data_IF_365412956274
#
_entry.id   IF_365412956274
#
_cell.length_a   1.000
_cell.length_b   1.000
_cell.length_c   1.000
_cell.angle_alpha   90.00
_cell.angle_beta   90.00
_cell.angle_gamma   90.00
#
_symmetry.space_group_name_H-M   'P 1'
#
loop_
_entity.id
_entity.type
_entity.pdbx_description
1 polymer ?
#
# COMPACT_ATOMS: atom_id res chain seq x y z
N UNK A 1 -36.41 -24.43 3.75
CA UNK A 1 -35.51 -24.24 2.47
C UNK A 1 -35.28 -22.87 1.64
N UNK A 2 -36.67 -22.66 1.58
CA UNK A 2 -37.09 -21.17 1.38
C UNK A 2 -35.99 -20.07 2.20
N UNK A 3 -36.20 -20.17 3.26
CA UNK A 3 -35.64 -19.68 4.64
C UNK A 3 -34.25 -19.43 4.56
N UNK A 4 -33.38 -20.44 4.30
CA UNK A 4 -32.15 -20.45 4.42
C UNK A 4 -31.30 -20.19 3.24
N UNK A 5 -32.02 -19.72 1.87
CA UNK A 5 -31.55 -19.28 0.71
C UNK A 5 -31.74 -17.28 1.00
N UNK A 6 -32.72 -16.57 1.79
CA UNK A 6 -32.94 -15.55 2.51
C UNK A 6 -31.52 -15.51 3.30
N UNK A 7 -31.29 -16.22 4.30
CA UNK A 7 -30.44 -16.02 5.39
C UNK A 7 -29.46 -15.85 4.64
N UNK A 8 -28.72 -16.67 3.98
CA UNK A 8 -27.77 -16.97 3.04
C UNK A 8 -27.41 -15.17 2.23
N UNK A 9 -28.19 -15.15 1.11
CA UNK A 9 -28.50 -13.84 0.64
C UNK A 9 -28.23 -12.96 1.71
N UNK A 10 -29.02 -12.22 2.31
CA UNK A 10 -29.20 -11.48 3.70
C UNK A 10 -27.68 -11.60 4.07
N UNK A 11 -26.89 -12.55 4.52
CA UNK A 11 -25.82 -12.22 5.18
C UNK A 11 -24.53 -11.83 4.16
N UNK A 12 -25.21 -12.26 2.74
CA UNK A 12 -23.86 -12.21 1.89
C UNK A 12 -24.12 -10.20 1.44
N UNK A 13 -25.42 -10.37 0.79
CA UNK A 13 -25.34 -8.85 0.38
C UNK A 13 -25.78 -7.69 1.06
N UNK A 14 -26.07 -7.57 2.46
CA UNK A 14 -26.32 -6.96 3.37
C UNK A 14 -25.44 -7.20 4.98
N UNK A 15 -24.00 -6.23 4.63
CA UNK A 15 -23.21 -6.66 5.98
C UNK A 15 -22.89 -5.61 7.42
N UNK A 16 -24.04 -5.32 7.38
CA UNK A 16 -24.91 -4.71 8.66
C UNK A 16 -24.78 -4.90 9.84
N UNK A 17 -24.53 -6.57 9.50
CA UNK A 17 -23.69 -7.43 11.08
C UNK A 17 -22.52 -7.13 11.11
N UNK A 18 -21.93 -6.79 10.13
CA UNK A 18 -20.46 -6.00 10.39
C UNK A 18 -20.30 -4.70 10.79
N UNK A 19 -19.78 -4.11 12.25
CA UNK A 19 -19.97 -3.37 13.15
C UNK A 19 -18.91 -2.45 12.62
N UNK A 20 -17.63 -2.94 12.77
CA UNK A 20 -16.47 -2.32 11.98
C UNK A 20 -15.35 -2.87 11.47
N UNK A 21 -14.75 -2.49 10.90
CA UNK A 21 -13.93 -3.24 10.18
C UNK A 21 -12.36 -2.81 9.85
N UNK A 22 -11.27 -2.94 10.29
CA UNK A 22 -9.98 -2.47 10.57
C UNK A 22 -8.78 -3.05 10.02
N UNK A 23 -8.75 -2.65 8.48
CA UNK A 23 -7.45 -3.34 7.97
C UNK A 23 -6.27 -2.59 8.19
N UNK A 24 -5.06 -3.25 8.72
CA UNK A 24 -3.49 -2.86 9.04
C UNK A 24 -2.88 -3.64 7.76
N UNK A 25 -2.55 -2.65 6.93
CA UNK A 25 -1.22 -2.90 5.69
C UNK A 25 0.17 -2.80 5.91
N UNK A 26 0.96 -3.16 6.47
CA UNK A 26 2.51 -3.40 6.26
C UNK A 26 3.39 -4.36 5.23
N UNK A 27 4.13 -3.14 4.47
CA UNK A 27 4.48 -3.41 3.40
C UNK A 27 5.79 -4.25 4.01
N UNK A 28 5.77 -5.30 2.90
CA UNK A 28 6.94 -6.18 3.26
C UNK A 28 8.17 -6.76 2.07
N UNK A 29 7.87 -5.90 0.71
CA UNK A 29 8.35 -5.63 -0.27
C UNK A 29 8.07 -5.21 -0.89
N UNK A 30 8.23 -4.35 -2.42
CA UNK A 30 8.03 -4.01 -3.40
C UNK A 30 6.37 -4.55 -4.23
N UNK A 31 6.46 -5.78 -4.01
CA UNK A 31 5.39 -6.84 -4.60
C UNK A 31 4.44 -7.38 -3.54
N UNK A 32 4.32 -7.18 -2.53
CA UNK A 32 4.12 -8.18 -1.40
C UNK A 32 3.36 -7.30 -0.16
N UNK A 33 2.65 -7.15 0.22
CA UNK A 33 2.06 -6.92 1.61
C UNK A 33 1.09 -7.84 2.48
N UNK A 34 1.53 -7.43 3.54
CA UNK A 34 1.01 -8.14 4.63
C UNK A 34 -0.94 -6.71 4.96
N UNK A 35 -1.46 -8.07 5.33
CA UNK A 35 -2.62 -7.00 5.83
C UNK A 35 -3.36 -7.86 6.71
N UNK A 36 -3.34 -7.32 8.14
CA UNK A 36 -4.32 -7.65 9.47
C UNK A 36 -5.83 -7.11 9.13
N UNK A 37 -6.67 -7.78 9.36
CA UNK A 37 -7.83 -7.44 9.47
C UNK A 37 -8.29 -7.63 10.69
N UNK A 38 -9.22 -6.59 11.71
CA UNK A 38 -10.05 -7.04 12.44
C UNK A 38 -11.33 -6.52 12.29
N UNK A 39 -12.30 -7.42 12.67
CA UNK A 39 -13.69 -7.41 12.38
C UNK A 39 -14.74 -7.66 14.06
N UNK A 40 -15.33 -6.64 14.36
CA UNK A 40 -16.74 -6.32 15.02
C UNK A 40 -17.67 -7.05 14.77
N UNK A 41 -18.03 -8.02 14.82
CA UNK A 41 -19.35 -8.81 14.70
C UNK A 41 -20.46 -8.42 15.46
N UNK A 42 -21.52 -8.22 15.42
CA UNK A 42 -23.12 -8.35 15.72
C UNK A 42 -23.51 -9.52 15.87
N UNK A 43 -23.63 -10.18 16.76
CA UNK A 43 -23.89 -11.40 17.15
C UNK A 43 -25.37 -11.24 17.41
N UNK A 44 -25.79 -10.25 17.86
CA UNK A 44 -27.54 -10.01 17.83
C UNK A 44 -28.14 -9.93 16.85
N UNK A 45 -27.88 -9.21 15.85
CA UNK A 45 -28.16 -8.89 14.54
C UNK A 45 -28.04 -10.48 13.71
N UNK A 46 -26.90 -10.96 14.19
CA UNK A 46 -26.81 -12.34 13.80
C UNK A 46 -27.81 -13.07 13.68
N UNK A 47 -28.31 -13.32 14.93
CA UNK A 47 -29.23 -14.15 15.90
C UNK A 47 -30.72 -13.92 15.04
N UNK A 48 -31.02 -12.37 15.32
CA UNK A 48 -32.15 -11.74 15.38
C UNK A 48 -32.44 -12.29 13.29
N UNK A 49 -31.67 -12.65 12.92
CA UNK A 49 -31.39 -12.59 11.36
C UNK A 49 -31.49 -14.38 11.55
N UNK A 50 -31.36 -15.45 11.67
CA UNK A 50 -31.44 -16.80 12.35
C UNK A 50 -32.43 -16.99 12.49
N UNK A 51 -33.00 -16.26 13.45
CA UNK A 51 -34.53 -16.69 14.20
C UNK A 51 -35.47 -16.20 13.28
N UNK A 52 -35.55 -14.90 12.22
CA UNK A 52 -36.51 -14.07 11.30
C UNK A 52 -36.61 -15.65 9.99
N UNK A 53 -35.24 -16.23 9.79
CA UNK A 53 -35.05 -17.56 8.81
C UNK A 53 -35.43 -18.67 9.69
N UNK A 54 -36.12 -18.68 10.31
CA UNK A 54 -36.19 -20.16 11.36
C UNK A 54 -34.95 -21.28 11.41
N UNK A 55 -33.89 -20.31 11.32
CA UNK A 55 -32.55 -21.32 11.66
C UNK A 55 -32.48 -20.94 13.53
N UNK A 56 -32.03 -22.44 13.02
CA UNK A 56 -31.84 -22.55 15.06
C UNK A 56 -30.43 -21.73 15.56
N UNK A 57 -30.21 -20.32 16.57
CA UNK A 57 -29.58 -20.01 16.79
C UNK A 57 -27.91 -20.38 17.64
N UNK A 58 -29.03 -21.80 18.53
CA UNK A 58 -27.66 -22.73 18.96
C UNK A 58 -26.63 -22.86 18.30
N UNK A 59 -27.00 -23.32 16.65
CA UNK A 59 -26.24 -24.06 15.68
C UNK A 59 -25.12 -22.73 15.22
N UNK A 60 -23.94 -23.85 14.73
CA UNK A 60 -22.96 -22.69 14.17
C UNK A 60 -23.49 -22.49 12.44
N UNK A 61 -23.27 -20.72 12.24
CA UNK A 61 -23.93 -20.48 10.92
C UNK A 61 -22.44 -20.09 10.30
N UNK A 62 -22.50 -20.63 8.86
CA UNK A 62 -21.61 -19.94 8.01
C UNK A 62 -21.97 -18.53 7.70
N UNK A 63 -20.00 -17.92 8.28
CA UNK A 63 -19.90 -16.17 8.08
C UNK A 63 -19.49 -16.24 7.16
N UNK A 64 -19.80 -15.39 5.79
CA UNK A 64 -18.82 -14.99 4.69
C UNK A 64 -17.95 -13.90 5.11
N UNK A 65 -16.80 -14.26 5.42
CA UNK A 65 -15.91 -12.84 5.85
C UNK A 65 -15.65 -12.09 4.41
N UNK A 66 -15.23 -12.79 3.14
CA UNK A 66 -14.96 -11.67 2.09
C UNK A 66 -14.91 -13.05 0.81
N UNK A 67 -14.70 -12.02 -0.36
CA UNK A 67 -14.85 -12.63 -2.11
C UNK A 67 -13.00 -12.17 -2.04
N UNK A 68 -12.16 -13.45 -2.60
CA UNK A 68 -10.80 -13.23 -2.93
C UNK A 68 -10.92 -13.51 -4.18
N UNK A 69 -9.42 -13.25 -4.89
CA UNK A 69 -9.42 -13.78 -6.51
C UNK A 69 -8.30 -15.44 -5.91
N UNK A 70 -9.23 -16.34 -6.79
CA UNK A 70 -8.34 -17.62 -6.89
C UNK A 70 -6.70 -17.87 -7.18
N UNK A 71 -6.38 -18.14 -5.79
CA UNK A 71 -4.93 -18.22 -5.40
C UNK A 71 -3.85 -17.14 -5.51
N UNK A 72 -4.67 -16.03 -4.82
CA UNK A 72 -3.66 -14.72 -4.51
C UNK A 72 -3.10 -14.79 -2.95
N UNK A 73 -3.71 -15.94 -2.70
CA UNK A 73 -3.16 -15.75 -1.13
C UNK A 73 -1.65 -16.11 -0.86
N UNK A 74 -1.26 -15.44 -0.35
CA UNK A 74 0.78 -16.60 -0.02
C UNK A 74 0.50 -17.41 1.40
N UNK A 75 -0.33 -16.64 2.16
CA UNK A 75 -0.22 -17.22 3.44
C UNK A 75 -1.71 -16.73 4.41
N UNK A 76 -2.46 -17.13 4.97
CA UNK A 76 -4.04 -16.70 5.56
C UNK A 76 -4.02 -17.42 6.97
N UNK A 77 -4.12 -16.76 8.15
CA UNK A 77 -4.09 -17.23 9.57
C UNK A 77 -5.23 -16.72 9.71
N UNK A 78 -6.52 -16.82 10.35
CA UNK A 78 -7.64 -16.46 11.13
C UNK A 78 -7.90 -16.88 12.36
N UNK A 79 -8.12 -15.44 13.32
CA UNK A 79 -8.49 -16.49 14.39
C UNK A 79 -9.20 -15.47 15.26
N UNK A 80 -9.94 -15.86 16.67
CA UNK A 80 -10.82 -15.10 17.37
C UNK A 80 -10.30 -14.30 18.27
N UNK A 81 -10.86 -13.85 19.06
CA UNK A 81 -11.05 -12.51 19.98
C UNK A 81 -9.46 -12.75 20.64
N UNK A 82 -8.96 -14.40 21.13
CA UNK A 82 -8.39 -15.02 22.05
C UNK A 82 -6.97 -15.43 21.27
N UNK A 83 -7.56 -15.52 20.17
CA UNK A 83 -5.90 -16.39 19.58
C UNK A 83 -6.42 -17.38 19.41
N UNK A 84 -7.50 -18.01 18.91
CA UNK A 84 -7.38 -19.57 18.85
C UNK A 84 -7.90 -19.73 17.10
N UNK A 85 -7.44 -20.25 16.47
CA UNK A 85 -7.47 -20.44 15.26
C UNK A 85 -8.62 -20.79 14.38
N UNK A 86 -9.24 -19.92 13.66
CA UNK A 86 -10.92 -20.81 13.24
C UNK A 86 -10.61 -20.94 12.16
N UNK A 87 -10.97 -22.52 12.04
CA UNK A 87 -11.02 -23.21 10.59
C UNK A 87 -11.77 -22.27 9.64
N UNK A 88 -11.20 -22.49 8.38
CA UNK A 88 -11.63 -22.09 6.77
C UNK A 88 -12.86 -23.13 6.81
N UNK A 89 -14.30 -22.86 6.31
CA UNK A 89 -15.00 -23.70 5.54
C UNK A 89 -14.14 -24.49 4.30
N UNK A 90 -15.03 -25.97 4.29
CA UNK A 90 -14.15 -26.34 2.99
C UNK A 90 -14.94 -25.68 1.44
N UNK A 91 -13.83 -25.88 0.68
CA UNK A 91 -14.23 -25.23 -0.68
C UNK A 91 -15.50 -25.62 -1.32
N UNK A 92 -16.01 -26.90 -1.17
CA UNK A 92 -17.09 -27.46 -1.33
C UNK A 92 -18.58 -26.79 -1.00
N UNK A 93 -18.33 -26.69 0.69
CA UNK A 93 -18.99 -26.17 1.47
C UNK A 93 -19.35 -24.52 0.93
N UNK A 94 -18.21 -23.89 0.49
CA UNK A 94 -17.92 -22.55 0.37
C UNK A 94 -19.23 -21.95 -1.02
N UNK A 95 -18.81 -23.20 -1.98
CA UNK A 95 -19.61 -23.19 -2.97
C UNK A 95 -20.96 -23.36 -2.65
N UNK A 96 -21.33 -24.11 -2.41
CA UNK A 96 -22.78 -24.48 -1.96
C UNK A 96 -23.26 -23.37 -1.14
N UNK A 97 -22.79 -22.43 -0.34
CA UNK A 97 -22.82 -21.47 0.33
C UNK A 97 -23.30 -20.42 -0.67
N UNK A 98 -22.65 -20.13 -1.50
CA UNK A 98 -22.63 -19.06 -2.96
C UNK A 98 -23.97 -20.01 -3.65
N UNK A 99 -24.03 -20.45 -4.17
CA UNK A 99 -24.78 -21.14 -4.78
C UNK A 99 -26.42 -21.00 -4.43
N UNK A 100 -26.11 -21.22 -2.87
CA UNK A 100 -27.80 -21.00 -2.27
C UNK A 100 -28.17 -19.40 -2.20
N UNK A 101 -26.81 -19.06 -1.53
CA UNK A 101 -27.12 -17.15 -1.83
C UNK A 101 -27.77 -16.57 -2.98
N UNK A 102 -27.00 -16.95 -4.21
CA UNK A 102 -27.52 -16.60 -5.65
C UNK A 102 -28.59 -16.91 -5.87
N UNK A 103 -29.31 -18.38 -5.38
CA UNK A 103 -30.81 -18.50 -5.86
C UNK A 103 -31.66 -17.78 -4.62
N UNK A 104 -31.28 -17.18 -3.75
CA UNK A 104 -31.98 -16.22 -2.72
C UNK A 104 -31.89 -14.98 -3.15
N UNK A 105 -31.04 -14.64 -4.09
CA UNK A 105 -31.11 -13.11 -4.94
C UNK A 105 -32.14 -13.17 -5.46
N UNK A 106 -32.74 -14.51 -6.05
CA UNK A 106 -34.31 -14.00 -6.92
C UNK A 106 -34.83 -14.28 -6.52
N UNK A 107 -34.99 -14.20 -4.66
CA UNK A 107 -36.35 -14.26 -3.86
C UNK A 107 -37.33 -14.89 -4.55
N UNK A 108 -38.43 -14.25 -3.95
CA UNK A 108 -40.25 -14.82 -4.29
C UNK A 108 -40.07 -15.28 -5.66
N UNK A 109 -39.48 -15.00 -6.86
CA UNK A 109 -39.37 -15.39 -7.88
C UNK A 109 -38.99 -17.12 -8.25
N UNK A 110 -37.95 -17.35 -7.29
CA UNK A 110 -37.10 -18.65 -6.97
C UNK A 110 -37.99 -19.39 -6.34
N UNK A 111 -39.14 -18.66 -5.48
CA UNK A 111 -39.49 -19.70 -4.64
C UNK A 111 -41.14 -20.47 -4.95
N UNK A 112 -41.52 -19.52 -5.85
CA UNK A 112 -42.70 -19.65 -6.22
C UNK A 112 -42.25 -20.68 -7.47
N UNK A 113 -41.43 -21.35 -7.67
CA UNK A 113 -40.89 -22.30 -8.99
C UNK A 113 -41.05 -23.48 -8.37
N UNK A 114 -41.49 -24.34 -9.35
CA UNK A 114 -42.24 -25.98 -9.13
C UNK A 114 -40.82 -26.20 -8.58
N UNK A 115 -40.80 -27.39 -7.37
CA UNK A 115 -39.55 -28.18 -7.14
C UNK A 115 -38.66 -28.52 -8.25
N UNK A 116 -38.84 -29.14 -9.34
CA UNK A 116 -38.28 -29.15 -10.68
C UNK A 116 -37.58 -28.30 -10.79
N UNK A 117 -38.22 -27.28 -11.37
CA UNK A 117 -37.80 -26.11 -11.87
C UNK A 117 -36.44 -25.11 -10.85
N UNK A 118 -36.53 -25.60 -9.58
CA UNK A 118 -35.69 -24.96 -8.61
C UNK A 118 -34.66 -25.19 -8.48
N UNK A 119 -35.05 -26.84 -8.39
CA UNK A 119 -33.49 -27.88 -9.26
C UNK A 119 -32.86 -27.43 -10.19
N UNK A 120 -32.98 -27.39 -11.57
CA UNK A 120 -32.92 -27.19 -12.74
C UNK A 120 -31.73 -25.50 -12.37
N UNK A 121 -32.57 -24.48 -11.78
CA UNK A 121 -32.06 -23.41 -11.66
C UNK A 121 -30.31 -23.52 -10.85
N UNK A 122 -30.81 -24.56 -9.74
CA UNK A 122 -29.98 -24.80 -8.47
C UNK A 122 -28.38 -25.08 -9.63
N UNK A 123 -28.60 -26.10 -10.66
CA UNK A 123 -28.04 -26.60 -11.26
C UNK A 123 -27.56 -26.18 -12.25
N UNK A 124 -28.16 -24.74 -12.63
CA UNK A 124 -28.04 -24.08 -13.59
C UNK A 124 -26.72 -23.16 -13.09
N UNK A 125 -27.37 -22.38 -11.84
CA UNK A 125 -26.33 -21.90 -10.77
C UNK A 125 -24.83 -22.17 -10.65
N UNK A 126 -24.80 -23.87 -10.30
CA UNK A 126 -23.69 -24.48 -10.50
C UNK A 126 -22.54 -24.48 -11.06
N UNK A 127 -23.51 -25.07 -12.78
CA UNK A 127 -23.04 -25.14 -13.55
C UNK A 127 -21.84 -23.99 -14.23
N UNK A 128 -22.85 -22.67 -13.94
CA UNK A 128 -22.07 -21.54 -14.45
C UNK A 128 -20.85 -21.12 -13.94
N UNK A 129 -21.18 -21.55 -12.32
CA UNK A 129 -19.75 -20.69 -11.47
C UNK A 129 -18.84 -21.93 -11.92
N UNK A 130 -19.02 -23.12 -12.52
CA UNK A 130 -18.12 -24.02 -12.41
C UNK A 130 -17.13 -23.92 -14.01
N UNK A 131 -17.50 -22.27 -14.50
CA UNK A 131 -16.86 -22.60 -16.18
C UNK A 131 -17.24 -23.56 -17.33
N UNK A 132 -18.39 -24.20 -17.27
CA UNK A 132 -18.92 -25.55 -17.80
C UNK A 132 -19.42 -24.81 -19.15
N UNK A 133 -19.43 -25.57 -19.89
CA UNK A 133 -20.06 -25.15 -21.48
C UNK A 133 -21.60 -25.03 -21.30
N UNK A 134 -22.29 -24.30 -21.42
CA UNK A 134 -24.11 -24.61 -20.95
C UNK A 134 -24.43 -24.91 -21.91
N UNK A 135 -25.10 -26.19 -22.66
CA UNK A 135 -26.21 -26.34 -23.51
C UNK A 135 -27.25 -26.53 -22.99
N UNK A 136 -27.48 -25.81 -21.73
CA UNK A 136 -29.18 -25.53 -20.99
C UNK A 136 -29.68 -24.44 -22.00
N UNK A 137 -31.12 -24.53 -22.23
CA UNK A 137 -31.92 -23.27 -22.87
C UNK A 137 -31.82 -22.51 -22.00
N UNK A 138 -31.00 -21.64 -22.35
CA UNK A 138 -30.79 -20.12 -21.46
C UNK A 138 -32.35 -19.45 -21.59
N UNK A 139 -32.88 -19.90 -22.61
CA UNK A 139 -34.13 -18.76 -23.27
C UNK A 139 -35.27 -18.92 -21.94
N UNK A 140 -35.96 -20.05 -21.40
CA UNK A 140 -36.77 -19.92 -20.29
C UNK A 140 -36.69 -19.57 -19.00
N UNK A 141 -35.23 -19.95 -18.11
CA UNK A 141 -35.07 -19.01 -17.11
C UNK A 141 -34.70 -17.86 -17.02
N UNK A 142 -33.88 -17.16 -17.79
CA UNK A 142 -34.04 -16.07 -18.10
C UNK A 142 -34.97 -15.08 -18.46
N UNK A 143 -35.58 -15.85 -19.35
CA UNK A 143 -37.46 -14.97 -19.53
C UNK A 143 -37.61 -14.96 -18.40
N UNK A 144 -38.08 -15.52 -17.09
CA UNK A 144 -38.53 -15.29 -16.05
C UNK A 144 -37.80 -14.37 -14.94
N UNK A 145 -36.49 -14.82 -14.96
CA UNK A 145 -35.46 -13.23 -14.27
C UNK A 145 -35.77 -12.12 -15.17
N UNK A 146 -35.67 -12.02 -16.19
CA UNK A 146 -35.84 -10.60 -16.79
C UNK A 146 -36.37 -9.82 -16.66
N UNK A 147 -37.16 -9.94 -15.84
CA UNK A 147 -38.31 -8.31 -15.73
C UNK A 147 -38.53 -7.60 -14.42
N UNK A 148 -36.66 -7.40 -13.62
CA UNK A 148 -37.25 -7.28 -12.13
C UNK A 148 -35.70 -6.63 -11.58
N UNK A 149 -36.16 -5.68 -10.50
CA UNK A 149 -34.68 -5.60 -9.60
C UNK A 149 -34.17 -6.44 -9.20
N UNK A 150 -34.59 -8.23 -9.26
CA UNK A 150 -34.01 -8.90 -8.75
C UNK A 150 -33.18 -9.90 -9.75
N UNK A 151 -33.24 -9.56 -10.94
CA UNK A 151 -32.61 -10.05 -12.04
C UNK A 151 -31.26 -9.20 -11.77
N UNK A 152 -31.47 -7.51 -11.62
CA UNK A 152 -29.91 -7.02 -11.49
C UNK A 152 -29.44 -7.56 -10.54
N UNK A 153 -29.81 -8.03 -9.47
CA UNK A 153 -29.54 -8.16 -7.86
C UNK A 153 -28.16 -9.27 -8.24
N UNK A 154 -29.31 -10.22 -8.65
CA UNK A 154 -28.78 -11.74 -9.33
C UNK A 154 -27.45 -11.84 -10.57
N UNK A 155 -27.43 -11.17 -11.45
CA UNK A 155 -26.74 -11.10 -12.17
C UNK A 155 -25.53 -10.32 -11.75
N UNK A 156 -25.65 -8.97 -11.35
CA UNK A 156 -24.43 -8.64 -10.60
C UNK A 156 -23.84 -9.14 -9.55
N UNK A 157 -24.26 -10.15 -8.71
CA UNK A 157 -23.77 -10.95 -7.75
C UNK A 157 -23.02 -12.09 -8.30
N UNK A 158 -23.78 -13.34 -9.58
CA UNK A 158 -23.13 -13.96 -10.00
C UNK A 158 -21.55 -13.44 -10.71
N UNK A 159 -21.46 -12.26 -11.42
CA UNK A 159 -20.20 -11.93 -11.60
C UNK A 159 -19.54 -11.82 -10.79
N UNK A 160 -19.95 -11.10 -10.19
CA UNK A 160 -18.90 -10.38 -9.03
C UNK A 160 -18.49 -12.28 -8.14
N UNK A 161 -19.16 -13.17 -8.27
CA UNK A 161 -18.29 -14.05 -7.23
C UNK A 161 -17.87 -14.93 -8.46
N UNK A 162 -18.43 -15.02 -9.52
CA UNK A 162 -17.59 -15.93 -10.56
C UNK A 162 -15.99 -16.15 -10.43
N UNK A 163 -15.33 -16.97 -10.70
CA UNK A 163 -13.76 -17.29 -10.90
C UNK A 163 -13.37 -16.75 -9.05
N UNK A 164 -14.09 -16.42 -8.38
CA UNK A 164 -13.57 -15.92 -6.92
C UNK A 164 -13.80 -16.84 -6.13
N UNK A 165 -12.86 -16.84 -5.23
CA UNK A 165 -13.18 -17.41 -3.78
C UNK A 165 -13.61 -17.05 -2.66
N UNK A 166 -14.40 -17.66 -1.90
CA UNK A 166 -15.38 -17.26 -0.55
C UNK A 166 -14.42 -17.56 0.25
N UNK A 167 -14.33 -16.90 1.09
CA UNK A 167 -13.52 -16.89 2.87
C UNK A 167 -14.45 -16.67 3.60
N UNK A 168 -14.53 -18.01 4.52
CA UNK A 168 -15.92 -17.66 5.45
C UNK A 168 -15.25 -18.84 6.14
N UNK A 169 -16.09 -19.05 7.49
CA UNK A 169 -15.95 -19.66 8.36
C UNK A 169 -17.29 -20.06 9.43
N UNK A 170 -17.36 -21.28 10.08
CA UNK A 170 -18.24 -21.59 11.11
C UNK A 170 -17.77 -20.42 12.34
N UNK A 171 -19.23 -19.72 12.76
CA UNK A 171 -19.69 -19.25 13.85
C UNK A 171 -20.63 -19.64 14.85
N UNK A 172 -20.26 -19.50 15.87
CA UNK A 172 -21.51 -19.81 17.30
C UNK A 172 -21.83 -18.55 17.26
N UNK A 173 -22.98 -18.09 16.84
CA UNK A 173 -23.83 -16.95 17.55
C UNK A 173 -24.31 -16.99 18.77
N UNK A 174 -24.13 -18.34 19.60
CA UNK A 174 -24.67 -18.07 20.96
C UNK A 174 -23.92 -17.83 22.03
N UNK A 175 -22.83 -17.30 21.83
CA UNK A 175 -21.89 -16.55 22.76
C UNK A 175 -22.87 -15.51 23.74
N UNK A 176 -22.26 -15.53 24.75
CA UNK A 176 -23.06 -14.51 25.73
C UNK A 176 -22.43 -12.92 25.02
N UNK A 177 -21.13 -12.44 24.48
CA UNK A 177 -21.24 -11.25 23.97
C UNK A 177 -21.59 -10.88 23.12
N UNK A 178 -22.44 -9.77 22.74
CA UNK A 178 -23.08 -8.77 21.70
C UNK A 178 -22.27 -9.03 20.48
N UNK A 179 -20.82 -8.87 21.13
CA UNK A 179 -19.84 -8.72 19.69
C UNK A 179 -18.88 -9.83 19.79
N UNK A 180 -18.59 -10.30 18.63
CA UNK A 180 -17.71 -11.21 18.03
C UNK A 180 -16.39 -10.63 17.07
N UNK A 181 -15.05 -11.10 17.86
CA UNK A 181 -14.14 -9.75 17.24
C UNK A 181 -12.90 -11.46 16.61
N UNK A 182 -13.07 -11.03 15.18
CA UNK A 182 -12.34 -12.00 14.19
C UNK A 182 -10.99 -11.24 14.00
N UNK A 183 -10.17 -12.21 13.67
CA UNK A 183 -8.63 -11.61 13.48
C UNK A 183 -8.41 -12.05 11.95
N UNK A 184 -8.34 -11.84 10.77
CA UNK A 184 -7.21 -12.42 10.01
C UNK A 184 -6.02 -11.58 10.22
N UNK A 185 -4.80 -11.89 9.02
CA UNK A 185 -3.66 -11.92 8.86
C UNK A 185 -3.21 -12.48 6.93
N UNK A 186 -3.47 -12.11 6.40
CA UNK A 186 -3.01 -11.80 4.82
C UNK A 186 -2.16 -11.76 4.48
N UNK A 187 -0.89 -12.78 3.63
CA UNK A 187 0.12 -12.37 2.62
C UNK A 187 -0.24 -11.80 0.89
N UNK A 188 -0.18 -10.80 0.62
CA UNK A 188 -0.71 -10.36 -0.66
C UNK A 188 0.10 -10.05 -1.89
N UNK A 189 0.31 -10.78 -2.67
CA UNK A 189 1.42 -10.10 -3.69
C UNK A 189 0.19 -9.13 -4.92
N UNK A 190 0.87 -8.33 -5.38
CA UNK A 190 0.22 -7.72 -6.34
C UNK A 190 0.55 -6.13 -6.19
N UNK A 191 1.20 -5.71 -5.48
CA UNK A 191 1.22 -4.19 -4.97
C UNK A 191 1.95 -3.56 -6.09
N UNK A 192 1.15 -2.64 -6.48
CA UNK A 192 2.07 -1.55 -7.53
C UNK A 192 2.91 -0.64 -6.92
N UNK A 193 4.35 -0.50 -6.93
CA UNK A 193 4.94 0.19 -7.07
C UNK A 193 5.52 1.21 -7.67
N UNK A 194 5.60 2.35 -8.03
CA UNK A 194 6.15 2.95 -8.78
C UNK A 194 6.01 4.56 -8.26
N UNK A 195 7.66 4.93 -8.63
CA UNK A 195 8.60 6.24 -7.78
C UNK A 195 7.91 6.70 -6.44
N UNK A 196 8.50 5.66 -5.64
CA UNK A 196 7.88 6.26 -4.53
C UNK A 196 5.59 6.22 -3.71
N UNK A 197 4.82 6.22 -5.21
CA UNK A 197 3.69 5.75 -4.71
C UNK A 197 3.31 4.70 -4.69
N UNK A 198 2.20 4.38 -4.06
CA UNK A 198 1.85 3.37 -3.35
C UNK A 198 0.33 2.79 -4.10
N UNK A 199 0.00 1.68 -4.78
CA UNK A 199 -1.62 1.76 -4.70
C UNK A 199 -2.08 0.73 -4.76
N UNK A 200 -3.25 0.32 -3.70
CA UNK A 200 -3.50 -0.81 -2.81
C UNK A 200 -4.82 -0.89 -3.24
N UNK A 201 -5.19 -1.54 -3.22
CA UNK A 201 -6.81 -2.14 -3.80
C UNK A 201 -7.40 -2.28 -2.82
N UNK A 202 -8.91 -1.48 -2.63
CA UNK A 202 -9.11 -0.96 -1.01
C UNK A 202 -10.29 -2.22 -1.18
N UNK A 203 -10.67 -3.32 -1.15
CA UNK A 203 -11.96 -4.31 -1.29
C UNK A 203 -12.85 -4.05 -0.36
N UNK A 204 -12.06 -3.77 0.79
CA UNK A 204 -12.68 -3.42 2.20
C UNK A 204 -14.28 -2.29 2.53
N UNK A 205 -14.05 -1.29 0.53
CA UNK A 205 -14.61 -0.13 0.68
C UNK A 205 -15.63 -0.37 -0.80
N UNK A 206 -15.50 -1.38 -0.97
CA UNK A 206 -16.48 -1.79 -2.34
C UNK A 206 -17.79 -2.76 -1.27
N UNK A 207 -17.72 -2.96 0.16
CA UNK A 207 -18.69 -3.41 0.63
C UNK A 207 -19.38 -2.24 1.68
N UNK A 208 -20.76 -2.66 1.74
CA UNK A 208 -21.49 -1.22 2.82
C UNK A 208 -20.76 -2.21 3.95
N UNK A 209 -19.72 -1.54 5.39
CA UNK A 209 -19.89 -1.48 6.39
C UNK A 209 -20.60 -0.66 7.27
N UNK A 210 -20.62 -0.47 8.44
CA UNK A 210 -20.83 0.80 9.36
C UNK A 210 -19.78 1.76 9.85
N UNK A 211 -18.68 1.23 10.01
CA UNK A 211 -17.14 1.72 10.07
C UNK A 211 -16.16 1.10 9.68
N UNK A 212 -15.38 1.79 8.61
CA UNK A 212 -14.56 1.27 7.50
C UNK A 212 -13.18 1.84 8.13
N UNK A 213 -12.13 0.95 9.25
CA UNK A 213 -10.62 2.05 9.10
C UNK A 213 -9.83 1.33 7.94
N UNK A 214 -8.84 1.94 7.01
CA UNK A 214 -7.80 1.54 6.54
C UNK A 214 -6.21 2.19 6.85
N UNK A 215 -5.96 1.38 7.51
CA UNK A 215 -4.41 2.01 8.67
C UNK A 215 -3.28 1.15 7.51
N UNK A 216 -1.90 1.87 6.90
CA UNK A 216 -1.20 1.72 6.28
C UNK A 216 0.47 1.87 7.21
N UNK A 217 0.97 1.73 7.46
CA UNK A 217 2.19 1.60 7.80
C UNK A 217 3.11 1.71 7.30
N UNK A 218 4.39 2.80 7.53
CA UNK A 218 5.45 2.85 6.74
C UNK A 218 6.42 1.97 6.99
N UNK A 219 7.12 1.58 6.05
CA UNK A 219 8.48 0.81 6.24
C UNK A 219 9.47 1.45 6.72
N UNK A 220 10.11 0.57 8.07
CA UNK A 220 11.29 1.03 8.52
C UNK A 220 12.18 1.71 7.28
N UNK A 221 12.83 3.58 7.82
CA UNK A 221 13.35 3.86 7.10
C UNK A 221 12.86 4.75 5.85
N UNK A 222 11.40 4.94 5.91
CA UNK A 222 10.48 5.43 4.92
C UNK A 222 9.44 6.47 6.05
N UNK A 223 8.75 7.33 5.42
CA UNK A 223 7.72 7.90 5.98
C UNK A 223 6.53 7.88 5.30
N UNK A 224 5.36 8.02 5.29
CA UNK A 224 4.23 8.72 4.45
C UNK A 224 4.32 9.82 4.03
N UNK A 225 4.02 10.56 3.30
CA UNK A 225 3.72 11.93 3.04
C UNK A 225 2.76 12.81 2.14
N UNK A 226 1.72 11.53 1.38
CA UNK A 226 0.20 11.90 1.59
C UNK A 226 -0.54 10.79 1.16
N UNK A 227 -1.71 10.61 1.84
CA UNK A 227 -2.71 9.51 1.55
C UNK A 227 -3.59 9.81 0.77
N UNK A 228 -4.13 8.95 0.02
CA UNK A 228 -5.15 9.90 -0.96
C UNK A 228 -6.12 8.19 -1.09
N UNK A 229 -7.79 8.76 -1.16
CA UNK A 229 -8.53 7.75 -2.25
C UNK A 229 -8.63 7.94 -3.64
N UNK A 230 -8.58 7.13 -4.12
CA UNK A 230 -8.99 7.07 -5.55
C UNK A 230 -10.25 5.95 -6.03
N UNK A 231 -10.74 6.56 -6.97
CA UNK A 231 -11.87 5.72 -7.85
C UNK A 231 -11.80 6.01 -9.41
N UNK A 232 -11.69 4.57 -9.77
CA UNK A 232 -11.58 4.37 -10.93
C UNK A 232 -9.83 5.12 -11.69
N UNK A 233 -9.08 5.25 -10.32
CA UNK A 233 -7.84 6.37 -10.90
C UNK A 233 -7.82 7.82 -10.29
N UNK A 234 -8.87 8.19 -10.05
CA UNK A 234 -9.06 9.67 -10.03
C UNK A 234 -9.27 9.72 -8.61
N UNK A 235 -8.53 10.98 -7.61
CA UNK A 235 -8.54 11.27 -6.64
C UNK A 235 -9.67 11.86 -5.89
N UNK A 236 -10.56 11.42 -5.27
CA UNK A 236 -11.97 11.94 -4.92
C UNK A 236 -11.81 12.24 -3.65
N UNK A 237 -12.26 13.54 -3.25
CA UNK A 237 -12.52 14.55 -2.26
C UNK A 237 -13.33 13.78 -1.29
N UNK A 238 -12.38 14.50 0.00
CA UNK A 238 -13.64 13.84 1.14
C UNK A 238 -14.73 14.13 1.30
N UNK A 239 -15.19 15.37 0.91
CA UNK A 239 -16.30 16.64 1.08
C UNK A 239 -17.11 16.09 -0.37
N UNK A 240 -16.47 15.18 -0.95
CA UNK A 240 -17.62 15.04 -1.82
C UNK A 240 -18.86 14.70 -1.94
N UNK A 241 -20.24 15.19 -2.35
CA UNK A 241 -21.15 14.58 -2.21
C UNK A 241 -21.77 13.19 -2.73
N UNK A 242 -21.52 13.08 -4.04
CA UNK A 242 -21.61 12.41 -5.12
C UNK A 242 -21.16 10.82 -4.39
N UNK A 243 -20.29 10.82 -3.43
CA UNK A 243 -19.80 9.29 -2.70
C UNK A 243 -20.20 9.05 -1.55
N UNK A 244 -21.83 10.45 -0.90
CA UNK A 244 -21.92 9.93 0.22
C UNK A 244 -22.63 8.75 0.28
N UNK A 245 -22.84 8.08 1.36
CA UNK A 245 -24.10 7.35 1.20
C UNK A 245 -25.42 7.55 1.52
N UNK A 246 -25.22 8.40 2.49
CA UNK A 246 -26.60 9.28 2.91
C UNK A 246 -25.98 10.46 2.82
N UNK A 247 -26.74 11.47 1.80
CA UNK A 247 -26.74 12.80 1.49
C UNK A 247 -26.87 13.68 2.69
N UNK A 248 -27.66 13.10 3.19
CA UNK A 248 -28.36 13.94 4.45
C UNK A 248 -27.93 14.25 5.99
N UNK A 249 -26.44 13.38 5.75
CA UNK A 249 -25.02 13.85 6.82
C UNK A 249 -24.58 14.68 6.63
N UNK A 250 -24.05 15.53 7.34
CA UNK A 250 -23.60 17.01 7.32
C UNK A 250 -21.96 16.26 7.70
N UNK A 251 -21.71 14.61 7.84
CA UNK A 251 -20.78 15.04 7.94
C UNK A 251 -19.27 14.69 6.89
N UNK A 252 -18.35 14.24 6.36
CA UNK A 252 -17.21 14.32 5.44
C UNK A 252 -17.50 12.34 5.36
N UNK A 253 -17.45 12.53 3.84
CA UNK A 253 -17.77 11.42 3.13
C UNK A 253 -16.80 9.99 3.47
N UNK A 254 -15.42 10.69 4.04
CA UNK A 254 -14.41 9.91 4.37
C UNK A 254 -13.46 10.95 5.16
N UNK A 255 -12.49 10.55 6.02
CA UNK A 255 -11.91 11.20 7.00
C UNK A 255 -10.15 10.48 6.78
N UNK A 256 -9.04 11.50 6.49
CA UNK A 256 -7.51 10.52 6.58
C UNK A 256 -7.14 11.46 7.79
N UNK A 257 -6.22 11.43 8.63
CA UNK A 257 -5.48 11.38 9.68
C UNK A 257 -4.08 11.01 9.40
N UNK A 258 -3.18 11.86 8.53
CA UNK A 258 -2.10 11.36 8.29
C UNK A 258 -0.75 11.65 9.61
N UNK A 259 -0.34 10.50 9.67
CA UNK A 259 0.84 10.62 10.25
C UNK A 259 1.95 9.77 9.60
N UNK A 260 3.54 10.59 10.12
CA UNK A 260 4.55 10.03 9.64
C UNK A 260 4.42 8.89 9.37
N UNK A 261 4.54 7.58 10.31
CA UNK A 261 4.85 6.67 10.19
C UNK A 261 3.88 5.22 10.08
N UNK A 262 2.12 5.99 10.34
CA UNK A 262 1.12 5.41 10.01
C UNK A 262 0.13 6.42 9.32
N UNK A 263 -0.86 6.28 8.50
CA UNK A 263 -2.15 7.07 7.66
C UNK A 263 -2.92 6.37 7.90
N UNK A 264 -4.22 7.38 8.35
CA UNK A 264 -5.10 6.06 8.57
C UNK A 264 -6.34 7.28 7.78
N UNK A 265 -7.13 5.84 6.81
CA UNK A 265 -8.70 6.32 6.46
C UNK A 265 -9.80 5.79 6.82
N UNK A 266 -10.54 6.92 7.48
CA UNK A 266 -11.78 6.01 8.31
C UNK A 266 -12.58 6.70 7.21
N UNK A 267 -13.66 5.64 7.07
CA UNK A 267 -14.86 5.92 6.56
C UNK A 267 -16.42 5.22 7.28
N UNK A 268 -17.29 6.50 7.06
CA UNK A 268 -18.56 5.52 7.80
C UNK A 268 -19.87 6.26 6.56
N UNK A 269 -19.46 7.26 5.97
CA UNK A 269 -20.22 7.58 5.15
C UNK A 269 -19.78 7.37 3.76
N UNK A 270 -18.96 6.75 3.18
CA UNK A 270 -18.68 6.69 1.76
C UNK A 270 -19.89 5.83 1.33
N UNK A 271 -20.21 6.18 0.00
CA UNK A 271 -20.61 4.74 -0.31
C UNK A 271 -20.12 4.28 -1.38
N UNK A 272 -20.43 2.45 -0.91
CA UNK A 272 -19.71 1.19 -1.63
C UNK A 272 -19.23 1.12 -2.80
N UNK A 273 -18.36 1.18 -3.11
CA UNK A 273 -17.73 1.16 -4.06
C UNK A 273 -18.23 0.45 -5.57
N UNK A 274 -19.19 -0.53 -5.32
CA UNK A 274 -19.83 -1.10 -5.76
C UNK A 274 -21.25 0.16 -6.54
N UNK A 275 -22.08 0.12 -5.34
CA UNK A 275 -23.23 1.39 -5.45
C UNK A 275 -22.68 2.47 -6.61
N UNK A 276 -21.28 3.04 -6.52
CA UNK A 276 -20.28 4.22 -6.99
C UNK A 276 -20.62 3.96 -8.42
N UNK A 277 -19.59 2.80 -8.19
CA UNK A 277 -19.22 1.93 -9.78
C UNK A 277 -20.73 1.94 -10.51
N UNK A 278 -21.62 1.22 -9.74
CA UNK A 278 -23.45 1.50 -10.78
C UNK A 278 -24.19 2.86 -10.97
N UNK A 279 -23.76 3.98 -10.18
CA UNK A 279 -24.54 5.17 -10.12
C UNK A 279 -23.29 6.01 -11.13
N UNK A 280 -22.39 5.33 -11.74
CA UNK A 280 -21.62 6.40 -12.84
C UNK A 280 -21.51 5.43 -14.21
N UNK A 281 -22.05 4.26 -14.20
CA UNK A 281 -22.22 3.78 -15.46
C UNK A 281 -23.58 3.55 -16.39
N UNK A 282 -23.98 4.42 -17.38
CA UNK A 282 -25.24 4.50 -18.38
C UNK A 282 -25.58 3.06 -18.63
N UNK A 283 -25.05 2.00 -19.16
CA UNK A 283 -24.69 1.02 -19.58
C UNK A 283 -24.65 -0.41 -19.12
N UNK A 284 -25.90 -0.96 -19.69
CA UNK A 284 -25.60 -2.95 -19.40
C UNK A 284 -24.79 -3.59 -20.07
N UNK A 285 -23.86 -3.14 -20.77
CA UNK A 285 -22.69 -4.30 -21.42
C UNK A 285 -21.16 -4.01 -21.11
N UNK A 286 -20.99 -3.25 -19.86
CA UNK A 286 -19.83 -2.85 -19.52
C UNK A 286 -19.99 -3.99 -18.03
N UNK A 287 -20.57 -4.41 -17.25
CA UNK A 287 -20.29 -5.23 -16.70
C UNK A 287 -19.45 -6.64 -16.47
N UNK A 288 -19.33 -6.56 -17.76
CA UNK A 288 -17.84 -8.22 -18.21
C UNK A 288 -16.42 -7.05 -18.10
N UNK A 289 -16.18 -6.00 -17.94
CA UNK A 289 -15.10 -5.37 -17.74
C UNK A 289 -14.84 -4.98 -16.34
N UNK A 290 -15.84 -5.46 -15.16
CA UNK A 290 -15.79 -5.08 -13.85
C UNK A 290 -14.98 -6.19 -13.46
N UNK A 291 -14.22 -6.91 -13.97
CA UNK A 291 -13.19 -8.44 -13.92
C UNK A 291 -11.89 -8.16 -13.30
N UNK A 292 -11.36 -6.72 -13.45
CA UNK A 292 -10.11 -7.21 -12.80
C UNK A 292 -9.98 -5.91 -11.43
N UNK A 293 -10.55 -5.39 -10.82
CA UNK A 293 -10.06 -4.49 -9.42
C UNK A 293 -11.37 -4.46 -8.78
N UNK A 294 -10.35 -3.79 -7.53
CA UNK A 294 -11.79 -2.99 -6.51
C UNK A 294 -11.81 -1.45 -6.71
N UNK A 295 -13.46 -0.90 -6.87
CA UNK A 295 -13.20 0.07 -7.46
C UNK A 295 -12.89 1.35 -6.85
N UNK A 296 -13.05 1.19 -5.11
CA UNK A 296 -11.70 1.89 -4.73
C UNK A 296 -10.30 1.65 -4.52
N UNK A 297 -9.30 2.77 -5.02
CA UNK A 297 -7.78 2.08 -4.24
C UNK A 297 -7.22 2.93 -3.52
N UNK A 298 -6.50 2.81 -2.44
CA UNK A 298 -5.72 3.66 -1.67
C UNK A 298 -4.61 4.09 -2.06
N UNK A 299 -4.46 5.25 -2.59
CA UNK A 299 -2.75 5.72 -3.01
C UNK A 299 -2.03 5.91 -1.58
N UNK A 300 -1.00 6.03 -1.18
CA UNK A 300 0.15 6.09 -0.63
C UNK A 300 1.20 6.61 -1.33
N UNK A 301 1.67 8.09 -0.47
CA UNK A 301 3.47 8.25 -1.29
C UNK A 301 4.47 7.91 -0.23
N UNK A 302 5.57 7.43 -0.80
CA UNK A 302 6.45 6.93 0.81
C UNK A 302 7.31 8.00 0.34
N UNK A 303 8.37 8.48 0.77
CA UNK A 303 9.64 9.24 1.22
C UNK A 303 10.02 8.72 1.98
N UNK A 304 11.58 8.85 1.63
CA UNK A 304 12.82 8.07 2.56
C UNK A 304 12.79 8.87 4.00
N UNK A 305 13.31 8.27 4.89
CA UNK A 305 14.25 9.14 6.09
C UNK A 305 14.78 10.38 5.58
N UNK A 306 14.95 11.06 6.10
CA UNK A 306 16.05 11.98 6.10
C UNK A 306 17.76 11.56 6.42
N UNK A 307 17.77 10.75 7.78
CA UNK A 307 19.36 10.64 8.46
C UNK A 307 20.13 9.25 7.75
N UNK A 308 19.15 8.56 7.03
CA UNK A 308 19.99 7.00 6.64
C UNK A 308 21.36 7.23 5.57
N UNK A 309 20.97 7.98 4.25
CA UNK A 309 21.79 8.52 3.81
C UNK A 309 22.63 9.70 3.14
N UNK A 310 21.51 10.52 3.38
CA UNK A 310 22.17 12.01 2.78
C UNK A 310 23.26 12.47 3.96
N UNK A 311 23.02 12.40 5.14
CA UNK A 311 24.02 12.62 5.73
C UNK A 311 25.59 12.25 5.72
N UNK A 312 25.69 10.85 5.60
CA UNK A 312 26.71 10.31 5.04
C UNK A 312 27.22 10.05 3.56
N UNK A 313 26.45 10.66 3.21
CA UNK A 313 26.81 11.60 1.50
C UNK A 313 27.67 12.63 1.65
N UNK A 314 26.97 13.70 2.67
CA UNK A 314 27.14 14.75 2.76
C UNK A 314 28.53 15.30 3.54
N UNK A 315 28.56 14.26 4.17
CA UNK A 315 30.09 14.34 5.10
C UNK A 315 31.12 13.82 4.15
N UNK A 316 31.03 13.00 3.64
CA UNK A 316 31.90 13.03 2.10
C UNK A 316 32.35 13.31 1.56
N UNK A 317 31.20 14.10 0.85
CA UNK A 317 31.68 15.02 -0.11
C UNK A 317 32.39 16.26 0.47
N UNK A 318 31.93 16.38 1.41
CA UNK A 318 32.65 17.97 2.13
C UNK A 318 34.02 17.93 2.50
N UNK A 319 34.22 16.14 3.14
CA UNK A 319 35.69 15.97 3.39
C UNK A 319 36.75 15.88 2.26
N UNK A 320 36.14 15.45 1.24
CA UNK A 320 36.58 15.32 -0.27
C UNK A 320 37.04 16.75 -0.88
N UNK A 321 36.12 17.21 -0.87
CA UNK A 321 36.30 19.07 -1.25
C UNK A 321 37.14 19.59 -0.63
N UNK A 322 36.92 19.58 0.89
CA UNK A 322 38.13 20.14 1.65
C UNK A 322 39.60 19.48 1.27
N UNK A 323 39.99 18.30 1.13
CA UNK A 323 41.22 18.05 0.89
C UNK A 323 41.49 18.13 -0.53
N UNK A 324 40.39 17.90 -1.58
CA UNK A 324 40.92 18.99 -2.89
C UNK A 324 41.23 20.52 -2.91
N UNK A 325 40.55 21.13 -2.19
CA UNK A 325 41.05 22.72 -1.71
C UNK A 325 42.45 22.77 -1.29
N UNK A 326 42.65 21.78 -0.56
CA UNK A 326 43.94 22.55 0.38
C UNK A 326 45.28 21.79 -0.57
N UNK A 327 45.19 20.68 -1.41
CA UNK A 327 45.84 20.76 -2.85
C UNK A 327 45.80 21.44 -3.65
N UNK A 328 45.10 22.33 -4.13
CA UNK A 328 44.49 23.49 -4.92
C UNK A 328 45.12 24.79 -4.26
N UNK A 329 45.27 24.93 -3.54
CA UNK A 329 45.69 25.98 -2.51
C UNK A 329 47.15 25.67 -2.30
N UNK A 330 47.56 24.15 -1.84
CA UNK A 330 49.08 24.31 -1.87
C UNK A 330 50.00 24.25 -2.94
N UNK A 331 49.24 23.43 -4.41
CA UNK A 331 49.88 23.53 -5.90
C UNK A 331 49.91 25.06 -6.21
N UNK A 332 49.02 26.16 -5.93
CA UNK A 332 48.80 26.78 -6.31
C UNK A 332 49.88 27.73 -5.83
N UNK A 333 50.05 28.08 -4.66
CA UNK A 333 51.40 28.72 -3.83
C UNK A 333 52.42 28.60 -4.39
N UNK A 334 53.12 27.02 -4.51
CA UNK A 334 54.28 26.65 -5.69
C UNK A 334 53.88 27.28 -6.90
N UNK A 335 53.05 27.44 -7.63
CA UNK A 335 52.72 27.74 -8.97
C UNK A 335 53.22 28.97 -9.27
N UNK A 336 52.74 29.61 -7.81
CA UNK A 336 53.35 31.18 -8.04
C UNK A 336 54.65 31.43 -7.03
N UNK A 337 55.46 30.45 -6.72
CA UNK A 337 56.81 30.74 -6.71
C UNK A 337 56.58 31.33 -4.68
N UNK A 338 55.64 31.24 -4.35
CA UNK A 338 55.69 31.95 -2.84
C UNK A 338 55.78 31.34 -1.76
N UNK A 339 56.29 29.91 -2.27
CA UNK A 339 56.86 28.94 -0.75
C UNK A 339 58.14 28.66 -1.24
N UNK A 340 58.47 28.12 -2.58
CA UNK A 340 59.65 27.61 -3.55
C UNK A 340 60.06 28.36 -4.49
N UNK A 341 61.24 28.57 -4.84
CA UNK A 341 61.58 28.67 -6.42
C UNK A 341 61.11 27.58 -7.55
N UNK A 342 61.06 26.41 -7.47
CA UNK A 342 60.38 25.32 -8.28
C UNK A 342 58.79 25.39 -8.37
N UNK A 343 59.26 24.91 -9.44
CA UNK A 343 57.30 24.36 -10.08
C UNK A 343 56.99 22.85 -9.44
N UNK A 344 57.57 22.30 -8.24
CA UNK A 344 57.95 20.79 -7.80
C UNK A 344 57.11 21.06 -6.43
N UNK A 345 56.25 19.87 -6.17
CA UNK A 345 55.68 20.09 -4.68
C UNK A 345 56.09 18.74 -3.77
N UNK A 346 56.86 18.90 -2.79
CA UNK A 346 57.42 17.72 -2.17
C UNK A 346 55.78 17.30 -1.38
N UNK A 347 55.26 16.55 -1.86
CA UNK A 347 54.15 15.56 -1.31
C UNK A 347 54.50 13.98 -0.92
N UNK A 348 54.17 13.51 0.07
CA UNK A 348 53.96 12.32 -0.23
C UNK A 348 52.60 11.49 -0.57
N UNK A 349 52.62 11.80 -1.46
CA UNK A 349 51.76 11.19 -2.59
C UNK A 349 50.91 9.82 -2.28
N UNK A 350 51.46 9.10 -1.44
CA UNK A 350 51.07 7.65 -1.37
C UNK A 350 50.20 8.62 -0.02
N UNK A 351 50.45 8.74 1.07
CA UNK A 351 49.48 9.39 1.88
C UNK A 351 47.98 9.82 1.42
N UNK A 352 48.43 10.82 0.26
CA UNK A 352 47.52 11.14 -0.07
C UNK A 352 46.13 10.37 -1.18
N UNK A 353 46.67 9.44 -1.95
CA UNK A 353 45.93 8.99 -2.77
C UNK A 353 45.23 8.00 -1.50
N UNK A 354 46.05 7.28 -0.77
CA UNK A 354 45.13 6.41 0.34
C UNK A 354 44.17 6.80 0.70
N UNK A 355 44.54 8.21 1.22
CA UNK A 355 43.67 8.94 2.18
C UNK A 355 42.17 9.01 0.74
N UNK A 356 42.44 10.04 -0.36
CA UNK A 356 41.46 9.76 -1.32
C UNK A 356 40.54 8.41 -2.08
N UNK A 357 41.42 7.07 -1.80
CA UNK A 357 40.91 6.67 -1.72
C UNK A 357 40.16 5.34 -0.74
N UNK A 358 40.62 5.38 0.49
CA UNK A 358 40.09 4.87 1.88
C UNK A 358 38.48 5.59 2.09
N UNK A 359 38.42 7.28 1.60
CA UNK A 359 37.11 7.53 2.37
C UNK A 359 36.14 6.91 1.62
N UNK A 360 36.29 7.35 -0.21
CA UNK A 360 35.09 6.81 -1.12
C UNK A 360 34.94 5.47 -1.31
N UNK A 361 35.78 4.41 -0.80
CA UNK A 361 35.67 2.89 -0.64
C UNK A 361 34.86 2.92 0.77
N UNK A 362 35.09 3.27 1.83
CA UNK A 362 34.12 3.29 2.83
C UNK A 362 32.89 3.67 2.97
N UNK A 363 32.08 4.53 2.27
CA UNK A 363 31.13 5.22 1.53
C UNK A 363 30.55 4.19 0.89
N UNK A 364 31.40 3.83 -0.40
CA UNK A 364 30.63 2.59 -0.97
C UNK A 364 30.19 1.50 -0.30
N UNK A 365 30.87 1.00 0.90
CA UNK A 365 30.56 -0.19 1.79
C UNK A 365 29.68 0.20 2.48
N UNK A 366 29.38 1.50 3.37
CA UNK A 366 28.17 1.73 4.07
C UNK A 366 26.98 1.93 2.73
N UNK A 367 26.90 2.33 1.32
CA UNK A 367 25.94 2.13 0.67
C UNK A 367 25.67 0.70 -0.15
N UNK A 368 26.49 -0.19 0.21
CA UNK A 368 26.15 -1.50 0.13
C UNK A 368 25.04 -1.91 1.36
N UNK A 369 25.30 -1.72 2.31
CA UNK A 369 24.59 -2.20 3.79
C UNK A 369 23.18 -3.30 3.40
N UNK A 370 23.23 -4.57 3.40
CA UNK A 370 22.52 -5.03 2.55
C UNK A 370 21.11 -5.34 3.59
N UNK A 371 21.04 -5.44 5.26
CA UNK A 371 19.79 -4.96 5.87
C UNK A 371 18.31 -4.55 5.60
N UNK A 372 19.05 -3.56 4.46
CA UNK A 372 17.45 -2.51 4.13
C UNK A 372 16.23 -3.35 3.55
N UNK A 373 15.18 -2.51 3.94
CA UNK A 373 13.99 -2.75 3.13
C UNK A 373 13.83 -2.40 1.39
N UNK A 374 13.26 -3.38 1.00
CA UNK A 374 13.77 -3.42 -0.37
C UNK A 374 12.78 -2.15 -1.11
N UNK A 375 11.86 -1.67 -0.57
CA UNK A 375 11.07 -0.32 -1.13
C UNK A 375 12.28 0.56 -0.78
N UNK A 376 12.80 0.53 0.57
CA UNK A 376 13.64 2.12 0.61
C UNK A 376 14.87 1.50 -0.33
N UNK A 377 15.63 0.62 -0.58
CA UNK A 377 16.02 0.34 -1.87
C UNK A 377 16.06 0.91 -3.42
N UNK A 378 14.52 0.88 -3.33
CA UNK A 378 14.36 1.27 -4.65
C UNK A 378 14.05 2.65 -4.96
N UNK A 379 13.52 3.60 -3.48
CA UNK A 379 13.42 4.56 -3.31
C UNK A 379 15.23 5.28 -3.43
N UNK A 380 16.13 4.94 -3.26
CA UNK A 380 17.18 5.35 -2.99
C UNK A 380 17.86 4.83 -4.21
N UNK A 381 17.78 4.22 -5.54
CA UNK A 381 18.36 3.70 -6.51
C UNK A 381 18.93 4.93 -7.35
N UNK A 382 18.57 5.71 -7.37
CA UNK A 382 19.31 7.06 -8.20
C UNK A 382 20.35 7.80 -7.42
N UNK A 383 20.15 7.63 -5.96
CA UNK A 383 21.16 8.32 -4.78
C UNK A 383 21.85 7.55 -4.69
N UNK A 384 21.83 5.99 -4.36
CA UNK A 384 23.09 5.26 -4.74
C UNK A 384 24.20 5.55 -5.41
N UNK A 385 23.27 5.13 -6.94
CA UNK A 385 23.76 5.37 -8.15
C UNK A 385 24.76 6.68 -8.38
N UNK A 386 24.63 7.65 -7.99
CA UNK A 386 25.27 9.00 -7.87
C UNK A 386 26.47 9.26 -6.71
N UNK A 387 26.12 8.42 -5.53
CA UNK A 387 27.02 8.24 -5.01
C UNK A 387 27.93 7.16 -5.22
N UNK A 388 28.16 6.23 -5.92
CA UNK A 388 28.75 5.13 -6.42
C UNK A 388 29.51 5.81 -7.49
N UNK A 389 29.01 6.21 -8.52
CA UNK A 389 29.67 7.07 -9.75
C UNK A 389 30.54 8.19 -9.33
N UNK A 390 30.23 9.03 -8.01
CA UNK A 390 31.34 9.93 -7.79
C UNK A 390 32.42 9.28 -6.84
N UNK A 391 32.21 8.44 -5.89
CA UNK A 391 33.18 7.42 -5.35
C UNK A 391 34.17 6.90 -6.26
N UNK A 392 33.60 6.46 -7.42
CA UNK A 392 34.45 5.72 -8.76
C UNK A 392 34.99 7.06 -9.23
N UNK A 393 34.38 7.77 -9.12
CA UNK A 393 35.11 9.45 -9.53
C UNK A 393 36.67 9.44 -9.00
N UNK A 394 36.37 9.62 -7.47
CA UNK A 394 37.51 10.28 -6.98
C UNK A 394 38.67 8.80 -6.43
N UNK A 395 38.14 7.80 -7.07
CA UNK A 395 39.10 6.86 -7.36
C UNK A 395 39.95 6.73 -8.45
N UNK A 396 39.52 7.47 -9.73
CA UNK A 396 40.11 7.38 -10.56
C UNK A 396 41.16 8.76 -10.63
N UNK A 397 41.01 9.96 -9.77
CA UNK A 397 41.42 10.75 -9.98
C UNK A 397 42.74 10.51 -8.70
N UNK A 398 42.43 10.04 -7.72
CA UNK A 398 43.59 9.11 -6.63
C UNK A 398 44.33 8.65 -7.48
N UNK A 399 44.13 7.52 -8.46
CA UNK A 399 45.17 6.50 -9.46
C UNK A 399 45.56 7.22 -10.40
N UNK A 400 45.35 8.69 -10.67
CA UNK A 400 45.72 9.33 -12.01
C UNK A 400 47.02 10.29 -11.34
N UNK A 401 46.64 10.69 -9.66
CA UNK A 401 47.95 11.33 -8.89
C UNK A 401 49.46 10.54 -8.89
N UNK A 402 48.60 9.31 -8.71
CA UNK A 402 49.91 7.93 -8.38
C UNK A 402 50.71 7.65 -9.37
N UNK A 403 50.01 7.56 -10.51
CA UNK A 403 51.26 7.27 -11.95
C UNK A 403 52.21 8.63 -12.66
N UNK A 404 51.86 9.77 -11.32
CA UNK A 404 52.88 10.58 -12.19
C UNK A 404 53.97 11.54 -11.51
N UNK A 405 54.55 10.89 -10.30
CA UNK A 405 55.52 11.35 -10.17
C UNK A 405 57.04 11.04 -10.52
N UNK A 406 57.79 12.06 -10.56
CA UNK A 406 58.97 11.70 -10.89
C UNK A 406 59.84 11.88 -10.24
N UNK A 407 60.92 10.67 -9.82
CA UNK A 407 61.78 10.19 -8.71
C UNK A 407 63.05 11.04 -8.78
N UNK A 408 63.26 11.96 -7.83
CA UNK A 408 64.59 12.25 -8.34
C UNK A 408 65.47 11.91 -7.00
N UNK A 409 67.05 12.30 -7.15
CA UNK A 409 67.70 11.17 -6.36
C UNK A 409 67.31 11.49 -4.53
N UNK A 410 66.85 12.57 -3.88
CA UNK A 410 66.15 12.95 -2.94
C UNK A 410 65.03 13.25 -2.20
N UNK A 411 63.51 12.30 -3.26
CA UNK A 411 62.33 12.74 -3.38
C UNK A 411 61.07 11.78 -4.65
N UNK A 412 60.33 12.11 -4.36
CA UNK A 412 59.40 11.76 -5.12
C UNK A 412 58.35 13.21 -5.49
N UNK A 413 58.90 13.99 -6.19
CA UNK A 413 58.36 15.42 -6.86
C UNK A 413 56.75 15.70 -7.70
N UNK A 414 55.60 15.84 -7.73
CA UNK A 414 55.17 16.18 -9.01
C UNK A 414 54.69 17.36 -9.61
N UNK A 415 54.56 17.78 -10.44
CA UNK A 415 54.63 19.27 -11.66
C UNK A 415 53.18 19.52 -10.63
N UNK A 416 53.41 20.98 -9.92
CA UNK A 416 52.24 21.75 -9.46
C UNK A 416 51.44 22.07 -10.38
N UNK A 417 51.58 22.54 -11.49
CA UNK A 417 50.24 22.48 -12.29
C UNK A 417 49.53 21.37 -13.23
N UNK A 418 50.08 20.23 -12.88
CA UNK A 418 49.13 18.82 -12.87
C UNK A 418 48.66 18.94 -11.55
N UNK A 419 48.97 18.99 -10.94
CA UNK A 419 48.20 18.41 -8.85
C UNK A 419 47.21 19.67 -8.99
N UNK A 420 47.69 20.92 -8.97
CA UNK A 420 46.43 21.84 -9.65
C UNK A 420 45.45 21.49 -10.18
N UNK A 421 45.58 21.33 -11.57
CA UNK A 421 44.58 21.03 -12.85
C UNK A 421 44.03 19.83 -11.70
N UNK A 422 43.86 18.54 -11.68
CA UNK A 422 43.50 17.23 -11.19
C UNK A 422 42.73 17.87 -9.77
N UNK A 423 43.71 18.23 -8.93
CA UNK A 423 42.62 19.45 -7.83
C UNK A 423 41.84 20.36 -8.01
N UNK A 424 41.67 21.05 -8.68
CA UNK A 424 40.33 21.87 -9.71
C UNK A 424 39.09 21.12 -9.62
N UNK A 425 39.67 20.28 -10.98
CA UNK A 425 38.61 18.93 -11.18
C UNK A 425 37.96 18.40 -10.11
N UNK A 426 38.84 17.99 -9.26
CA UNK A 426 37.93 17.14 -7.63
C UNK A 426 37.29 18.10 -6.86
N UNK A 427 37.74 19.15 -6.60
CA UNK A 427 37.16 20.43 -6.38
C UNK A 427 35.87 20.89 -6.69
N UNK A 428 35.67 20.78 -7.89
CA UNK A 428 34.96 21.81 -8.82
C UNK A 428 33.60 20.66 -8.59
N UNK A 429 34.02 19.24 -9.04
CA UNK A 429 32.73 18.24 -8.92
C UNK A 429 32.43 18.02 -7.60
N UNK A 430 33.42 17.80 -6.39
CA UNK A 430 32.57 17.39 -5.66
C UNK A 430 32.01 18.63 -4.71
N UNK A 431 32.26 19.92 -4.92
CA UNK A 431 31.53 20.52 -4.09
C UNK A 431 29.84 21.30 -5.12
N UNK A 432 30.56 21.15 -6.11
CA UNK A 432 28.84 21.02 -7.11
C UNK A 432 27.85 19.52 -5.82
N UNK A 433 28.56 18.63 -6.33
CA UNK A 433 28.26 17.75 -5.45
C UNK A 433 27.34 17.83 -3.84
N UNK A 434 28.26 18.77 -3.03
CA UNK A 434 28.04 18.97 -2.11
C UNK A 434 26.60 19.86 -2.00
N UNK A 435 26.92 21.11 -3.25
CA UNK A 435 25.66 22.20 -2.64
C UNK A 435 24.25 21.21 -3.79
N UNK A 436 24.76 20.63 -4.59
CA UNK A 436 23.02 19.67 -4.35
C UNK A 436 22.77 18.80 -3.58
N UNK A 437 23.36 18.30 -3.17
CA UNK A 437 22.92 17.43 -1.63
C UNK A 437 22.61 18.19 -0.51
N UNK A 438 23.07 19.27 -0.30
CA UNK A 438 22.77 20.13 0.91
C UNK A 438 21.66 20.97 0.41
N UNK A 439 21.31 21.34 -0.64
CA UNK A 439 19.89 21.74 -1.46
C UNK A 439 19.01 20.83 -1.50
N UNK A 440 19.07 19.85 -1.58
CA UNK A 440 18.45 18.83 -1.43
C UNK A 440 17.65 18.24 0.32
N UNK A 441 19.08 18.37 0.67
CA UNK A 441 18.64 17.76 2.24
C UNK A 441 18.15 19.28 3.44
N UNK A 442 18.13 19.97 2.52
CA UNK A 442 17.04 21.81 3.06
C UNK A 442 15.66 21.53 2.82
N UNK A 443 16.26 21.39 0.85
CA UNK A 443 14.21 21.50 1.06
C UNK A 443 13.34 20.12 1.29
N UNK A 444 14.32 18.69 1.84
CA UNK A 444 13.37 17.52 2.45
C UNK A 444 13.21 18.14 3.71
N UNK A 445 14.13 18.57 4.59
CA UNK A 445 13.73 19.43 5.96
C UNK A 445 12.61 20.14 5.82
N UNK A 446 12.18 21.05 5.30
CA UNK A 446 11.40 22.22 5.18
C UNK A 446 9.99 21.27 5.02
N UNK A 447 10.04 20.47 3.92
CA UNK A 447 8.67 19.58 3.82
C UNK A 447 8.74 18.09 5.27
N UNK A 448 9.69 17.58 6.04
CA UNK A 448 9.11 17.44 6.59
C UNK A 448 8.74 18.55 8.51
N UNK A 449 9.41 19.57 8.16
CA UNK A 449 8.60 20.64 9.21
C UNK A 449 7.31 21.04 9.08
N UNK A 450 7.17 21.27 7.65
CA UNK A 450 5.82 21.79 7.13
C UNK A 450 4.85 20.95 7.54
N UNK A 451 5.25 19.26 7.58
CA UNK A 451 4.31 18.34 7.46
C UNK A 451 4.18 17.94 9.17
N UNK A 452 5.21 18.32 9.71
CA UNK A 452 5.17 18.24 11.81
C UNK A 452 4.95 19.24 12.16
N UNK A 453 4.71 20.46 11.37
CA UNK A 453 3.93 21.41 12.50
C UNK A 453 2.43 21.05 12.43
N UNK A 454 1.44 21.05 13.66
CA UNK A 454 0.20 21.01 13.82
C UNK A 454 -0.38 21.79 12.84
N UNK A 455 -0.85 22.18 11.63
CA UNK A 455 -2.03 22.29 11.23
C UNK A 455 -2.43 23.74 12.26
N UNK A 456 -2.20 24.72 12.67
CA UNK A 456 -3.30 25.82 13.31
C UNK A 456 -4.48 25.33 13.46
N UNK A 457 -5.27 24.76 13.90
CA UNK A 457 -6.75 24.73 14.49
C UNK A 457 -7.08 26.68 14.51
N UNK A 458 -6.82 27.20 13.69
CA UNK A 458 -7.13 28.48 13.60
C UNK A 458 -9.08 28.44 13.76
N UNK A 459 -9.92 27.71 14.64
CA UNK A 459 -11.06 29.00 15.21
C UNK A 459 -12.22 28.83 14.73
N UNK A 460 -13.27 27.73 14.84
CA UNK A 460 -14.41 27.29 14.59
C UNK A 460 -15.18 27.37 15.90
N UNK A 461 -14.16 28.22 17.41
CA UNK A 461 -14.54 28.01 18.59
C UNK A 461 -16.60 28.23 18.90
N UNK A 462 -17.29 27.37 19.45
CA UNK A 462 -17.95 27.03 20.35
C UNK A 462 -18.82 25.82 20.50
N UNK A 463 -18.65 25.21 21.65
CA UNK A 463 -19.78 24.81 22.55
C UNK A 463 -19.90 23.38 21.93
N UNK A 464 -19.92 21.93 23.13
CA UNK A 464 -19.77 22.32 24.43
C UNK A 464 -18.76 21.00 25.02
N UNK A 465 -17.95 20.85 25.75
CA UNK A 465 -16.82 20.18 26.34
C UNK A 465 -18.27 19.54 27.28
N UNK A 466 -18.58 18.29 27.34
CA UNK A 466 -18.94 17.27 27.95
C UNK A 466 -18.18 16.20 28.41
N UNK A 467 -17.13 16.32 29.53
CA UNK A 467 -16.67 15.25 29.73
C UNK A 467 -17.39 13.75 30.32
N UNK A 468 -17.53 12.40 30.27
CA UNK A 468 -17.78 10.85 31.31
C UNK A 468 -17.31 10.32 30.74
N UNK A 469 -16.11 9.46 31.33
CA UNK A 469 -15.61 7.98 31.27
C UNK A 469 -15.96 6.91 29.85
#
# INVERSE_FOLDING_TARGET
MSDLKKFYWELYSDRSWLLRQVNTIKLVDTKIYEKRSTYDIDCRNLRDRALQCGIDPNKEIILPLWLGEENTLIDLDIRDEDGVCLPLIKSDDAEQFMNIALCGALGPTFDDMPSGEQRVCIDMVTAMMNKRPTTYSQSRIWKHISNSQQAFDFINSFYEVRGRKLYAIHLSVQQRSSISIIKTREVIPGLQFTNGRLELWAKSLDQDVKSNYICVESPNGTWISKMSLLFEGEEVSPTDSDYKRDSTCNGPTYSIQDNYSRSLLHSTNLKSGRKALIASQENFDAWESIKDGAAYTVAVELQPKRSYYLGPHLAVFAISSAIYALLMIISFAFLKRWISDGAWVPLNISAIVTLMAVIPTAHAAVLFYGSEHRILSQLYRHWRFAGYALSAFNLILAASMSVLPLKDGDGYYVSAAWLFSISLVGFVTNFVGDIWCFTKFQGLHQKIVNTSAPEHQTEGLNSSRTTIE
#
